data_IF_667465270876
#
_entry.id   IF_667465270876
#
_cell.length_a   1.000
_cell.length_b   1.000
_cell.length_c   1.000
_cell.angle_alpha   90.00
_cell.angle_beta   90.00
_cell.angle_gamma   90.00
#
_symmetry.space_group_name_H-M   'P 1'
#
loop_
_entity.id
_entity.type
_entity.pdbx_description
1 polymer ?
#
# COMPACT_ATOMS: atom_id res chain seq x y z
N UNK A 1 7.03 64.54 -60.47
CA UNK A 1 6.53 63.73 -61.02
C UNK A 1 6.81 62.17 -59.86
N UNK A 2 6.23 62.24 -59.66
CA UNK A 2 4.77 60.75 -59.44
C UNK A 2 5.35 59.36 -59.27
N UNK A 3 4.95 58.88 -58.71
CA UNK A 3 4.21 57.63 -58.52
C UNK A 3 4.59 57.09 -57.16
N UNK A 4 3.42 56.57 -56.71
CA UNK A 4 3.55 56.21 -55.63
C UNK A 4 2.97 54.67 -55.89
N UNK A 5 3.37 53.37 -54.85
CA UNK A 5 2.61 52.11 -55.19
C UNK A 5 2.84 51.49 -53.54
N UNK A 6 1.57 51.34 -53.03
CA UNK A 6 0.98 51.12 -51.99
C UNK A 6 1.13 49.31 -51.89
N UNK A 7 2.16 49.02 -51.09
CA UNK A 7 1.83 47.17 -51.37
C UNK A 7 1.48 47.19 -49.77
N UNK A 8 -0.01 46.38 -49.69
CA UNK A 8 -0.58 45.97 -49.10
C UNK A 8 0.15 44.56 -49.00
N UNK A 9 0.66 44.27 -47.57
CA UNK A 9 0.74 42.68 -46.94
C UNK A 9 -0.15 42.29 -46.00
N UNK A 10 -0.97 41.98 -46.48
CA UNK A 10 -2.24 40.89 -45.45
C UNK A 10 -1.30 39.73 -45.12
N UNK A 11 -0.99 40.11 -43.64
CA UNK A 11 -0.23 38.91 -42.70
C UNK A 11 -1.11 38.24 -42.19
N UNK A 12 -1.32 37.21 -42.85
CA UNK A 12 -2.08 35.95 -42.27
C UNK A 12 -1.19 35.24 -41.34
N UNK A 13 -2.31 35.80 -40.12
CA UNK A 13 -1.68 35.14 -38.24
C UNK A 13 -2.31 33.75 -38.71
N UNK A 14 -1.38 32.69 -38.97
CA UNK A 14 -1.51 31.16 -38.73
C UNK A 14 -1.24 31.29 -37.34
N UNK A 15 -2.33 31.03 -36.35
CA UNK A 15 -3.09 30.06 -35.36
C UNK A 15 -3.09 28.97 -35.22
N UNK A 16 -1.77 28.60 -34.66
CA UNK A 16 -1.40 27.39 -35.08
C UNK A 16 -1.88 26.84 -33.18
N UNK A 17 -3.22 26.55 -33.50
CA UNK A 17 -3.58 25.73 -32.35
C UNK A 17 -2.51 24.47 -32.15
N UNK A 18 -1.92 24.11 -31.44
CA UNK A 18 -1.48 23.16 -30.22
C UNK A 18 -2.17 22.51 -29.54
N UNK A 19 -3.42 21.81 -30.60
CA UNK A 19 -3.72 20.58 -29.68
C UNK A 19 -2.94 19.89 -28.91
N UNK A 20 -2.52 20.50 -27.76
CA UNK A 20 -1.29 19.50 -26.95
C UNK A 20 -2.76 17.97 -26.34
N UNK A 21 -2.60 16.54 -27.54
CA UNK A 21 -2.95 15.90 -27.26
C UNK A 21 -2.14 15.54 -26.19
N UNK A 22 -2.48 15.42 -24.85
CA UNK A 22 -2.59 14.72 -23.53
C UNK A 22 -2.71 13.34 -24.39
N UNK A 23 -1.56 12.63 -24.99
CA UNK A 23 -1.55 11.00 -25.18
C UNK A 23 -1.58 10.71 -23.52
N UNK A 24 -2.84 10.57 -22.96
CA UNK A 24 -3.15 9.33 -21.74
C UNK A 24 -2.19 8.12 -22.11
N UNK A 25 -1.45 7.86 -21.49
CA UNK A 25 -0.25 6.79 -20.95
C UNK A 25 -1.05 5.76 -21.47
N UNK A 26 -1.82 5.51 -22.76
CA UNK A 26 -2.69 4.34 -22.66
C UNK A 26 -1.94 2.92 -22.37
N UNK A 27 -1.09 2.92 -22.25
CA UNK A 27 -0.75 1.57 -21.88
C UNK A 27 0.24 1.05 -20.85
N UNK A 28 0.10 2.05 -19.66
CA UNK A 28 0.68 1.90 -18.10
C UNK A 28 -0.33 2.40 -17.11
N UNK A 29 -0.68 1.39 -16.27
CA UNK A 29 -1.06 1.47 -14.95
C UNK A 29 -0.12 1.95 -13.39
N UNK A 30 -0.32 2.57 -13.16
CA UNK A 30 0.24 3.12 -11.73
C UNK A 30 -0.78 2.20 -10.26
N UNK A 31 -0.02 1.48 -9.62
CA UNK A 31 -1.33 1.23 -8.16
C UNK A 31 -0.15 1.71 -7.27
N UNK A 32 -0.78 2.42 -6.31
CA UNK A 32 -0.11 2.62 -4.91
C UNK A 32 -1.27 1.46 -3.90
N UNK A 33 0.33 0.74 -3.55
CA UNK A 33 -0.64 -0.88 -2.75
C UNK A 33 0.24 -1.11 -1.10
N UNK A 34 -0.42 -1.11 -0.47
CA UNK A 34 0.24 -1.26 0.93
C UNK A 34 1.60 -2.33 0.86
N UNK A 35 2.94 -1.77 1.56
CA UNK A 35 3.94 -2.90 1.40
C UNK A 35 3.99 -4.60 1.20
N UNK A 36 2.41 -4.82 2.22
CA UNK A 36 2.57 -6.35 2.36
C UNK A 36 1.87 -7.33 1.24
N UNK A 37 1.33 -6.79 0.07
CA UNK A 37 0.64 -6.65 -1.32
C UNK A 37 2.38 -7.16 -2.22
N UNK A 38 3.16 -6.65 -1.77
CA UNK A 38 4.71 -6.70 -3.02
C UNK A 38 4.62 -8.06 -3.72
N UNK A 39 4.53 -9.01 -3.40
CA UNK A 39 4.98 -9.96 -3.54
C UNK A 39 3.79 -10.40 -5.08
N UNK A 40 2.09 -10.11 -3.96
CA UNK A 40 1.01 -10.46 -4.97
C UNK A 40 0.97 -9.45 -6.35
N UNK A 41 0.99 -8.41 -5.77
CA UNK A 41 0.81 -6.94 -7.15
C UNK A 41 2.43 -7.28 -8.48
N UNK A 42 3.59 -8.05 -7.86
CA UNK A 42 4.32 -8.03 -8.88
C UNK A 42 4.04 -9.45 -9.65
N UNK A 43 3.40 -10.41 -9.28
CA UNK A 43 2.89 -11.95 -9.93
C UNK A 43 1.55 -11.60 -10.94
N UNK A 44 0.02 -10.92 -10.24
CA UNK A 44 -0.52 -9.94 -10.62
C UNK A 44 -0.30 -9.38 -11.97
N UNK A 45 0.98 -8.13 -11.47
CA UNK A 45 1.06 -7.38 -12.92
C UNK A 45 1.50 -7.96 -13.59
N UNK A 46 2.85 -8.82 -13.63
CA UNK A 46 3.50 -10.10 -14.60
C UNK A 46 2.63 -10.80 -15.26
N UNK A 47 1.31 -11.04 -14.87
CA UNK A 47 0.16 -11.79 -15.52
C UNK A 47 -0.84 -10.99 -16.19
N UNK A 48 -0.99 -10.01 -15.70
CA UNK A 48 -1.66 -8.72 -16.72
C UNK A 48 -0.95 -8.31 -17.81
N UNK A 49 0.15 -8.24 -17.70
CA UNK A 49 1.06 -7.77 -18.64
C UNK A 49 0.91 -8.86 -19.71
N UNK A 50 1.35 -9.61 -19.15
CA UNK A 50 1.15 -11.08 -20.55
C UNK A 50 -0.33 -11.08 -21.12
N UNK A 51 -1.34 -10.54 -20.07
CA UNK A 51 -2.42 -11.46 -21.13
C UNK A 51 -3.15 -10.48 -21.72
N UNK A 52 -3.04 -9.02 -21.18
CA UNK A 52 -3.35 -7.48 -21.65
C UNK A 52 -2.46 -7.01 -22.51
N UNK A 53 -1.41 -7.05 -22.46
CA UNK A 53 -0.06 -6.32 -23.14
C UNK A 53 0.00 -5.04 -21.96
N UNK A 54 -0.27 -4.76 -21.26
CA UNK A 54 -0.24 -3.39 -20.49
C UNK A 54 0.55 -3.22 -19.14
N UNK A 55 1.86 -2.67 -18.89
CA UNK A 55 2.22 -2.51 -18.04
C UNK A 55 1.80 -2.11 -16.71
N UNK A 56 1.78 -2.59 -15.44
CA UNK A 56 1.05 -2.24 -14.34
C UNK A 56 2.35 -1.92 -13.38
N UNK A 57 3.03 -0.68 -12.86
CA UNK A 57 3.81 -0.29 -12.20
C UNK A 57 3.17 -0.10 -10.55
N UNK A 58 3.69 -0.64 -9.63
CA UNK A 58 3.35 -0.32 -8.08
C UNK A 58 4.49 -0.04 -7.37
N UNK A 59 3.82 1.17 -6.62
CA UNK A 59 4.33 2.26 -5.24
C UNK A 59 4.23 1.47 -4.25
N UNK A 60 4.97 0.59 -3.15
CA UNK A 60 4.69 0.07 -2.02
C UNK A 60 5.46 0.81 -1.03
N UNK A 61 4.26 1.06 0.20
CA UNK A 61 5.05 1.70 1.07
C UNK A 61 3.79 1.21 2.37
N UNK A 62 3.83 2.10 3.59
CA UNK A 62 2.96 1.96 4.41
C UNK A 62 1.43 3.21 3.80
N UNK A 63 0.30 2.33 4.06
CA UNK A 63 -1.24 2.97 3.83
C UNK A 63 -0.78 4.06 3.84
N UNK A 64 -0.32 5.15 5.10
CA UNK A 64 -0.68 6.05 5.66
C UNK A 64 0.07 6.75 4.80
N UNK A 65 1.43 6.58 3.92
CA UNK A 65 2.38 7.49 3.50
C UNK A 65 2.03 7.45 1.83
N UNK A 66 1.38 6.36 1.37
CA UNK A 66 0.36 6.31 0.31
C UNK A 66 -0.61 7.19 0.03
N UNK A 67 -1.53 7.00 1.18
CA UNK A 67 -3.00 7.91 1.08
C UNK A 67 -2.28 9.87 1.19
N UNK A 68 -1.07 10.30 1.75
CA UNK A 68 -1.04 11.05 2.00
C UNK A 68 -0.33 11.49 0.09
N UNK A 69 0.19 10.85 -0.05
CA UNK A 69 1.18 11.01 -1.22
C UNK A 69 -0.17 10.98 -2.37
N UNK A 70 -0.97 10.74 -2.46
CA UNK A 70 -2.54 10.75 -3.62
C UNK A 70 -2.41 12.03 -2.84
N UNK A 71 -3.17 12.18 -1.75
CA UNK A 71 -3.89 13.63 -1.01
C UNK A 71 -2.79 14.94 -2.08
N UNK A 72 -1.59 14.75 -2.02
CA UNK A 72 -0.51 15.58 -2.70
C UNK A 72 -0.70 15.29 -4.26
N UNK A 73 -1.48 15.19 -4.97
CA UNK A 73 -1.63 14.68 -6.32
C UNK A 73 -0.65 14.10 -7.04
N UNK A 74 -0.11 12.94 -5.90
CA UNK A 74 0.87 11.88 -7.14
C UNK A 74 0.03 10.93 -7.98
N UNK A 75 0.55 10.68 -8.90
CA UNK A 75 -0.20 10.24 -10.44
C UNK A 75 0.12 8.45 -9.91
N UNK A 76 -1.08 8.27 -9.39
CA UNK A 76 -1.76 6.83 -8.66
C UNK A 76 -2.97 6.86 -9.68
N UNK A 77 -2.95 5.72 -10.20
CA UNK A 77 -4.26 5.35 -10.62
C UNK A 77 -5.62 4.46 -9.86
N UNK A 78 -4.83 3.37 -9.19
CA UNK A 78 -4.91 2.73 -8.34
C UNK A 78 -4.53 2.94 -6.50
N UNK A 79 -5.36 2.95 -5.88
CA UNK A 79 -4.53 3.09 -4.61
C UNK A 79 -5.46 1.44 -3.47
N UNK A 80 -4.78 0.94 -2.73
CA UNK A 80 -4.92 -0.37 -2.13
C UNK A 80 -3.82 -0.08 -0.72
N UNK A 81 -5.37 -0.03 0.53
CA UNK A 81 -5.02 -0.07 1.72
C UNK A 81 -4.85 -1.00 2.58
N UNK A 82 -3.96 -1.34 3.18
CA UNK A 82 -3.83 -2.97 4.16
C UNK A 82 -5.15 -2.59 5.08
N UNK A 83 -5.52 -1.20 5.19
CA UNK A 83 -6.33 -0.88 6.60
C UNK A 83 -7.62 0.11 6.22
N UNK A 84 -9.12 0.22 6.38
CA UNK A 84 -9.90 0.64 6.63
C UNK A 84 -9.54 2.22 6.78
N UNK A 85 -8.52 2.58 7.50
CA UNK A 85 -8.46 4.06 7.98
C UNK A 85 -8.02 4.89 7.19
N UNK A 86 -7.12 4.63 6.60
CA UNK A 86 -6.49 4.75 5.65
C UNK A 86 -6.78 5.18 3.84
N UNK A 87 -7.70 4.44 3.83
CA UNK A 87 -9.06 4.40 2.80
C UNK A 87 -10.02 5.32 3.45
N UNK A 88 -10.30 5.84 4.10
CA UNK A 88 -11.51 6.70 4.83
C UNK A 88 -10.87 8.02 4.73
N UNK A 89 -9.26 8.16 5.16
CA UNK A 89 -9.10 9.12 5.29
C UNK A 89 -8.66 9.83 3.36
N UNK A 90 -8.68 8.98 2.39
CA UNK A 90 -8.18 9.35 1.40
C UNK A 90 -9.11 9.99 0.66
N UNK A 91 -10.79 8.72 0.90
CA UNK A 91 -12.40 9.62 0.98
C UNK A 91 -12.46 10.87 1.44
N UNK A 92 -12.30 11.09 2.89
CA UNK A 92 -12.22 12.56 3.03
C UNK A 92 -11.84 13.43 2.62
N UNK A 93 -10.28 12.91 2.03
CA UNK A 93 -9.47 14.09 0.88
C UNK A 93 -9.96 14.18 -0.33
N UNK A 94 -11.20 13.46 -0.58
CA UNK A 94 -11.46 13.64 -2.40
C UNK A 94 -10.59 12.85 -3.00
N UNK A 95 -9.77 12.71 -2.83
CA UNK A 95 -8.66 11.74 -3.54
C UNK A 95 -9.14 10.18 -3.94
N UNK A 96 -10.29 10.10 -4.06
CA UNK A 96 -10.92 8.69 -4.16
C UNK A 96 -12.06 8.53 -5.01
N UNK A 97 -12.30 7.94 -6.26
CA UNK A 97 -13.60 7.83 -6.65
C UNK A 97 -14.44 6.65 -5.80
N UNK A 98 -15.17 7.64 -5.01
CA UNK A 98 -15.97 6.44 -3.74
C UNK A 98 -16.92 5.15 -4.07
N UNK A 99 -17.28 5.80 -5.31
CA UNK A 99 -18.48 4.82 -5.97
C UNK A 99 -17.06 3.28 -6.60
N UNK A 100 -15.83 3.38 -6.64
CA UNK A 100 -14.63 1.94 -6.97
C UNK A 100 -14.42 1.72 -5.53
N UNK A 101 -14.83 2.25 -4.45
CA UNK A 101 -14.23 1.49 -3.42
C UNK A 101 -15.04 0.06 -2.84
N UNK A 102 -13.91 -0.93 -3.19
CA UNK A 102 -14.23 -2.30 -2.18
C UNK A 102 -13.38 -2.69 -1.19
N UNK A 103 -13.95 -3.96 -0.73
CA UNK A 103 -12.77 -4.63 0.06
C UNK A 103 -12.39 -5.76 -0.98
N UNK A 104 -10.88 -5.50 -1.07
CA UNK A 104 -10.43 -7.07 -2.14
C UNK A 104 -10.20 -8.10 -1.25
N UNK A 105 -9.85 -8.05 0.10
CA UNK A 105 -9.01 -9.38 0.76
C UNK A 105 -9.11 -8.80 1.95
N UNK A 106 -9.00 -9.93 2.86
CA UNK A 106 -8.85 -9.82 4.29
C UNK A 106 -6.98 -10.63 4.49
N UNK A 107 -6.61 -10.82 5.74
CA UNK A 107 -5.35 -10.93 6.07
C UNK A 107 -5.45 -11.38 7.84
N UNK A 108 -4.47 -11.77 8.09
CA UNK A 108 -4.22 -12.79 9.59
C UNK A 108 -3.06 -11.21 10.08
N UNK A 109 -2.89 -11.31 11.70
CA UNK A 109 -1.89 -10.38 12.42
C UNK A 109 -0.99 -11.54 13.06
N UNK A 110 0.12 -11.88 13.00
CA UNK A 110 1.26 -12.80 13.36
C UNK A 110 2.12 -12.45 14.25
N UNK A 111 2.90 -13.04 14.90
CA UNK A 111 4.24 -13.47 15.62
C UNK A 111 5.04 -14.01 14.49
N UNK A 112 6.31 -13.38 14.28
CA UNK A 112 7.34 -13.98 13.62
C UNK A 112 8.15 -14.21 14.40
N UNK A 113 9.29 -14.94 13.97
CA UNK A 113 10.77 -14.70 14.66
C UNK A 113 11.52 -15.36 13.54
N UNK A 114 12.94 -15.00 13.89
CA UNK A 114 13.67 -15.51 12.72
C UNK A 114 13.69 -16.81 12.47
N UNK A 115 13.76 -17.65 11.29
CA UNK A 115 13.51 -19.33 10.95
C UNK A 115 15.00 -19.97 11.93
N UNK A 116 15.77 -19.40 12.09
CA UNK A 116 16.87 -20.30 12.72
C UNK A 116 16.60 -20.26 14.28
N UNK A 117 15.85 -19.27 14.89
CA UNK A 117 15.48 -19.16 16.03
C UNK A 117 14.97 -20.29 17.38
N UNK A 118 15.36 -20.59 18.46
CA UNK A 118 14.58 -21.42 19.26
C UNK A 118 13.71 -21.25 19.98
N UNK A 119 12.84 -19.99 19.02
CA UNK A 119 11.96 -19.51 19.88
C UNK A 119 10.77 -20.83 20.13
N UNK A 120 9.81 -20.97 20.35
CA UNK A 120 8.59 -21.82 20.15
C UNK A 120 7.64 -20.95 20.07
N UNK A 121 6.89 -21.94 19.29
CA UNK A 121 5.72 -21.35 19.29
C UNK A 121 4.69 -21.22 20.45
N UNK A 122 3.28 -20.05 20.68
CA UNK A 122 2.82 -19.97 21.75
C UNK A 122 1.41 -19.58 21.59
N UNK A 123 0.34 -19.67 22.49
CA UNK A 123 -0.70 -19.42 22.26
C UNK A 123 -0.86 -17.77 22.66
N UNK A 124 -1.66 -16.95 21.70
CA UNK A 124 -1.44 -15.61 22.63
C UNK A 124 -2.98 -15.43 23.46
N UNK A 125 -3.26 -14.80 24.65
CA UNK A 125 -4.31 -15.08 25.53
C UNK A 125 -4.15 -13.45 26.31
N UNK A 126 -4.91 -13.32 27.58
CA UNK A 126 -5.07 -12.27 28.47
C UNK A 126 -3.77 -12.28 29.41
N UNK A 127 -3.00 -13.95 29.30
CA UNK A 127 -2.35 -14.71 30.58
C UNK A 127 -0.75 -14.36 29.56
N UNK A 128 -0.62 -14.06 28.28
CA UNK A 128 0.58 -14.04 27.73
C UNK A 128 1.93 -13.27 28.25
N UNK A 129 2.68 -13.23 28.49
CA UNK A 129 3.89 -12.78 29.15
C UNK A 129 4.45 -12.27 28.33
N UNK A 130 4.02 -11.28 28.27
CA UNK A 130 4.59 -10.13 26.52
C UNK A 130 5.91 -9.73 27.08
N UNK A 131 6.22 -9.24 28.60
CA UNK A 131 7.59 -8.79 29.01
C UNK A 131 8.83 -9.81 28.41
N UNK A 132 8.43 -11.06 28.76
CA UNK A 132 9.58 -11.43 28.25
C UNK A 132 9.88 -12.23 27.13
N UNK A 133 8.50 -12.12 25.59
CA UNK A 133 8.53 -12.12 24.69
C UNK A 133 9.47 -10.89 23.85
N UNK A 134 8.96 -10.07 23.83
CA UNK A 134 8.82 -8.44 23.02
C UNK A 134 10.37 -7.46 23.71
N UNK A 135 10.90 -7.58 23.38
CA UNK A 135 12.28 -6.35 22.83
C UNK A 135 12.29 -6.27 21.57
N UNK A 136 12.11 -4.36 21.34
CA UNK A 136 12.41 -4.23 20.47
C UNK A 136 11.80 -4.71 18.87
N UNK A 137 10.03 -4.90 18.94
CA UNK A 137 9.20 -5.60 18.00
C UNK A 137 8.59 -4.41 17.60
N UNK A 138 8.96 -4.30 15.97
CA UNK A 138 7.86 -3.74 15.07
C UNK A 138 7.08 -4.31 14.84
N UNK A 139 5.75 -3.29 14.78
CA UNK A 139 4.35 -3.01 14.75
C UNK A 139 3.78 -1.82 14.31
N UNK A 140 2.20 -2.61 13.64
CA UNK A 140 1.70 -1.39 13.16
C UNK A 140 0.12 -1.50 13.73
N UNK A 141 -0.53 -0.55 13.32
CA UNK A 141 -1.68 0.07 13.75
C UNK A 141 -2.71 -1.24 14.36
N UNK A 142 -2.84 -2.50 13.95
CA UNK A 142 -3.40 -3.50 14.23
C UNK A 142 -2.67 -4.43 15.55
N UNK A 143 -1.39 -3.74 15.37
CA UNK A 143 -0.64 -4.50 16.90
C UNK A 143 -1.22 -3.73 18.17
N UNK A 144 -1.22 -2.61 17.80
CA UNK A 144 -1.65 -1.49 18.84
C UNK A 144 -2.79 -1.63 19.46
N UNK A 145 -3.77 -2.27 18.27
CA UNK A 145 -5.39 -2.16 18.75
C UNK A 145 -4.98 -4.10 19.45
N UNK A 146 -4.49 -4.61 19.15
CA UNK A 146 -4.30 -5.59 19.68
C UNK A 146 -3.59 -5.61 21.14
N UNK A 147 -2.76 -5.30 20.90
CA UNK A 147 -2.21 -4.95 22.29
C UNK A 147 -2.85 -4.06 23.62
N UNK A 148 -3.44 -3.47 23.18
CA UNK A 148 -4.36 -2.47 23.75
C UNK A 148 -5.45 -3.47 24.56
N UNK A 149 -6.18 -4.24 23.78
CA UNK A 149 -7.12 -4.82 23.90
C UNK A 149 -6.96 -6.37 24.86
N UNK A 150 -5.60 -6.73 24.64
CA UNK A 150 -4.95 -7.60 25.63
C UNK A 150 -4.19 -6.88 26.79
N UNK A 151 -4.55 -6.10 27.26
CA UNK A 151 -3.89 -5.45 28.23
C UNK A 151 -1.91 -5.39 28.45
N UNK A 152 -1.61 -5.22 26.95
CA UNK A 152 0.01 -5.40 26.67
C UNK A 152 0.27 -4.13 26.20
N UNK A 153 -0.56 -3.19 25.60
CA UNK A 153 0.42 -2.25 24.77
C UNK A 153 1.22 -0.99 26.06
N UNK A 154 0.50 -0.79 27.36
CA UNK A 154 1.63 0.14 28.17
C UNK A 154 3.16 -0.30 28.33
N UNK A 155 2.99 -1.66 28.38
CA UNK A 155 4.02 -2.62 29.24
C UNK A 155 4.73 -2.29 27.79
N UNK A 156 4.17 -2.68 26.21
CA UNK A 156 5.76 -3.18 25.71
C UNK A 156 5.20 -2.13 24.72
N UNK A 157 4.51 -0.79 24.56
CA UNK A 157 5.01 0.69 23.88
C UNK A 157 6.03 1.36 24.02
N UNK A 158 6.96 1.31 24.87
CA UNK A 158 8.25 1.70 25.13
C UNK A 158 9.58 0.71 24.67
N UNK A 159 8.54 -0.24 24.21
CA UNK A 159 10.10 -1.19 23.40
C UNK A 159 9.53 -1.46 22.05
N UNK A 160 8.64 -1.35 22.07
CA UNK A 160 8.63 -1.66 20.27
C UNK A 160 9.41 -0.74 19.31
N UNK A 161 10.10 -0.96 18.42
CA UNK A 161 10.99 -0.53 17.39
C UNK A 161 9.85 0.24 16.07
N UNK A 162 10.34 1.22 15.91
CA UNK A 162 9.21 2.23 14.61
C UNK A 162 9.57 1.40 13.10
N UNK A 163 8.89 0.94 12.81
CA UNK A 163 9.60 0.31 11.43
C UNK A 163 8.88 1.37 10.15
N UNK A 164 8.96 1.53 9.18
CA UNK A 164 8.29 2.11 7.97
C UNK A 164 6.96 1.93 7.90
N UNK A 165 7.41 0.44 7.50
CA UNK A 165 5.83 -0.39 6.79
C UNK A 165 6.66 -1.91 7.45
N UNK A 166 5.27 -2.92 7.03
CA UNK A 166 5.14 -4.17 7.36
C UNK A 166 6.74 -4.49 6.78
N UNK A 167 6.81 -4.36 5.66
CA UNK A 167 8.16 -5.10 5.09
C UNK A 167 9.47 -4.53 5.77
N UNK A 168 9.29 -3.71 6.15
CA UNK A 168 10.86 -3.31 7.00
C UNK A 168 10.85 -4.02 8.23
N UNK A 169 9.50 -4.01 8.38
CA UNK A 169 9.24 -4.94 10.39
C UNK A 169 9.75 -6.35 10.04
N UNK A 170 9.23 -7.02 8.87
CA UNK A 170 9.98 -8.16 8.47
C UNK A 170 11.42 -8.44 7.99
N UNK A 171 12.08 -7.75 7.94
CA UNK A 171 13.69 -7.39 7.41
C UNK A 171 14.30 -7.39 8.49
N UNK A 172 14.08 -6.52 9.65
CA UNK A 172 14.31 -6.78 10.94
C UNK A 172 14.23 -7.72 11.77
N UNK A 173 13.52 -8.72 11.31
CA UNK A 173 13.13 -10.36 12.04
C UNK A 173 14.51 -11.40 11.10
N UNK A 174 14.06 -10.79 9.61
CA UNK A 174 14.97 -11.44 9.11
C UNK A 174 16.55 -11.66 9.25
N UNK A 175 16.79 -10.52 9.61
CA UNK A 175 18.38 -10.00 9.86
C UNK A 175 18.78 -10.61 11.12
N UNK A 176 17.84 -10.83 11.71
CA UNK A 176 18.06 -11.07 13.41
C UNK A 176 18.31 -9.96 14.02
N UNK A 177 17.89 -8.56 13.45
CA UNK A 177 17.94 -7.47 14.27
C UNK A 177 17.04 -7.32 15.49
N UNK A 178 15.70 -8.03 14.86
CA UNK A 178 14.67 -8.02 15.74
C UNK A 178 14.41 -9.07 15.92
N UNK A 179 14.00 -10.03 17.13
CA UNK A 179 13.88 -11.31 17.93
C UNK A 179 12.76 -11.46 17.58
N UNK A 180 11.84 -10.83 17.52
CA UNK A 180 9.91 -10.90 17.07
C UNK A 180 10.13 -9.70 16.54
N UNK A 181 8.70 -10.21 15.58
CA UNK A 181 8.40 -8.80 14.43
C UNK A 181 6.98 -9.31 14.90
N UNK A 182 5.82 -8.09 14.33
CA UNK A 182 4.21 -8.06 14.58
C UNK A 182 4.18 -8.30 12.60
N UNK A 183 3.54 -9.05 11.94
CA UNK A 183 3.68 -8.23 10.62
C UNK A 183 2.11 -9.44 10.12
N UNK A 184 1.87 -9.52 8.88
CA UNK A 184 0.65 -9.81 8.40
C UNK A 184 1.16 -11.22 8.23
N UNK A 185 -0.14 -12.60 8.51
CA UNK A 185 0.11 -13.71 7.89
C UNK A 185 0.83 -13.59 6.16
N UNK A 186 0.53 -13.17 5.50
CA UNK A 186 1.20 -12.84 3.93
C UNK A 186 2.34 -12.44 3.91
N UNK A 187 3.06 -11.71 4.44
CA UNK A 187 4.18 -11.51 4.94
C UNK A 187 4.83 -12.23 5.93
N UNK A 188 4.64 -13.37 5.97
CA UNK A 188 5.03 -14.30 6.91
C UNK A 188 5.30 -15.43 5.76
N UNK A 189 4.23 -15.69 4.60
CA UNK A 189 4.57 -16.82 3.68
C UNK A 189 5.23 -16.47 2.80
N UNK A 190 5.50 -15.16 2.36
CA UNK A 190 6.12 -14.31 1.15
C UNK A 190 8.15 -14.47 1.35
N UNK A 191 8.35 -14.47 3.16
CA UNK A 191 9.38 -15.26 3.70
C UNK A 191 9.83 -15.86 3.88
N UNK A 192 11.42 -16.49 3.18
CA UNK A 192 12.07 -17.62 3.67
C UNK A 192 12.72 -17.60 4.90
N UNK A 193 13.31 -16.63 5.59
CA UNK A 193 14.03 -15.76 6.45
C UNK A 193 13.29 -15.76 7.90
N UNK A 194 11.95 -15.81 7.89
CA UNK A 194 11.13 -15.89 9.56
C UNK A 194 10.32 -17.05 9.41
N UNK A 195 9.69 -17.61 10.54
CA UNK A 195 8.46 -18.33 11.01
C UNK A 195 7.83 -18.01 11.75
N UNK A 196 6.46 -18.13 11.50
CA UNK A 196 5.40 -18.10 12.51
C UNK A 196 5.42 -18.69 13.88
N UNK A 197 5.51 -17.68 14.90
CA UNK A 197 5.49 -18.37 16.02
C UNK A 197 4.44 -18.03 17.30
N UNK A 198 3.56 -17.24 16.52
CA UNK A 198 1.60 -16.80 17.32
C UNK A 198 0.87 -16.32 16.59
N UNK A 199 -0.39 -16.34 16.59
CA UNK A 199 -1.20 -15.56 15.69
C UNK A 199 -2.03 -14.84 16.44
N UNK A 200 -2.58 -13.72 16.85
CA UNK A 200 -3.20 -12.42 16.86
C UNK A 200 -4.56 -13.38 17.13
N UNK A 201 -5.59 -13.48 17.98
CA UNK A 201 -7.16 -13.89 17.79
C UNK A 201 -7.94 -12.52 17.30
N UNK A 202 -8.83 -13.62 16.32
CA UNK A 202 -9.67 -12.32 15.67
C UNK A 202 -10.10 -11.39 16.49
N UNK A 203 -10.67 -11.62 17.59
CA UNK A 203 -11.14 -10.57 18.37
C UNK A 203 -10.74 -9.95 19.18
N UNK A 204 -9.00 -10.06 18.72
CA UNK A 204 -8.26 -8.87 19.30
C UNK A 204 -7.83 -7.45 18.95
N UNK A 205 -8.17 -7.72 17.69
CA UNK A 205 -7.95 -6.15 16.91
C UNK A 205 -9.70 -6.16 15.74
N UNK A 206 -9.57 -4.95 15.25
CA UNK A 206 -10.50 -4.95 14.14
C UNK A 206 -10.25 -6.03 12.91
N UNK A 207 -11.03 -6.63 12.18
CA UNK A 207 -10.51 -7.22 10.95
C UNK A 207 -9.60 -6.67 10.15
N UNK A 208 -8.49 -7.54 9.61
CA UNK A 208 -7.60 -7.04 8.41
C UNK A 208 -8.37 -6.93 7.39
N UNK A 209 -8.50 -5.82 6.59
CA UNK A 209 -8.82 -6.00 5.45
C UNK A 209 -8.33 -4.55 4.69
N UNK A 210 -8.13 -5.41 3.20
CA UNK A 210 -7.68 -4.29 2.41
C UNK A 210 -8.59 -3.94 1.56
N UNK A 211 -9.31 -2.40 1.78
CA UNK A 211 -9.99 -1.65 0.70
C UNK A 211 -9.10 -1.19 -0.85
N UNK A 212 -9.56 -1.43 -1.59
CA UNK A 212 -9.39 -0.52 -3.51
C UNK A 212 -10.27 -0.22 -3.78
N UNK A 213 -9.63 1.11 -4.45
CA UNK A 213 -10.10 2.17 -4.94
C UNK A 213 -9.50 3.02 -6.09
N UNK A 214 -10.05 3.57 -7.03
CA UNK A 214 -10.01 4.10 -8.14
C UNK A 214 -9.77 5.49 -7.80
N UNK A 215 -8.52 6.23 -8.06
CA UNK A 215 -8.18 7.51 -7.66
C UNK A 215 -8.83 8.57 -8.49
N UNK A 216 -9.17 9.20 -7.56
CA UNK A 216 -10.27 10.22 -8.18
C UNK A 216 -9.88 11.28 -9.22
N UNK A 217 -10.51 11.40 -10.76
CA UNK A 217 -10.58 11.32 -12.63
C UNK A 217 -9.47 10.43 -12.87
N UNK A 218 -8.80 9.22 -12.45
CA UNK A 218 -8.15 7.95 -12.81
C UNK A 218 -9.37 7.01 -13.20
N UNK A 219 -10.48 7.22 -13.54
CA UNK A 219 -11.34 6.00 -14.05
C UNK A 219 -11.26 6.00 -15.54
N UNK A 220 -10.29 5.14 -16.35
CA UNK A 220 -10.56 4.61 -17.83
C UNK A 220 -10.76 3.58 -17.96
N UNK A 221 -10.58 3.10 -19.00
CA UNK A 221 -10.89 1.58 -19.82
C UNK A 221 -10.06 0.99 -19.45
N UNK A 222 -8.32 1.37 -19.24
CA UNK A 222 -7.53 0.65 -18.84
C UNK A 222 -7.44 0.15 -17.22
N UNK A 223 -7.43 1.24 -16.83
CA UNK A 223 -7.28 1.17 -15.45
C UNK A 223 -8.42 -0.05 -14.86
N UNK A 224 -9.95 0.31 -15.60
CA UNK A 224 -11.31 -0.24 -15.06
C UNK A 224 -10.82 -1.85 -15.70
N UNK A 225 -10.29 -2.15 -16.47
CA UNK A 225 -9.35 -3.42 -16.86
C UNK A 225 -8.72 -4.17 -15.91
N UNK A 226 -7.89 -3.61 -15.35
CA UNK A 226 -7.09 -3.93 -14.03
C UNK A 226 -7.79 -4.87 -12.68
N UNK A 227 -8.45 -3.40 -12.59
CA UNK A 227 -9.41 -3.48 -11.59
C UNK A 227 -10.23 -4.32 -11.74
N UNK A 228 -11.11 -5.18 -12.32
CA UNK A 228 -11.80 -5.78 -12.96
C UNK A 228 -11.26 -7.02 -12.99
N UNK A 229 -9.47 -7.39 -13.01
CA UNK A 229 -9.19 -8.46 -13.26
C UNK A 229 -8.68 -9.20 -11.86
#
# INVERSE_FOLDING_TARGET
>A
MARKWLNLFAGAALSFAVAGNALADEGKITVFAAASLTNAMQDIATQFKKEKGVDVVSSFASSSTLARQIEAGAPADLFISADQKWMDYAVDKKAIDTASRQTLLGNSLVVVAPKASEQKDFTIDSKTNWTSLLNGVPAGIYAKEALQKLGAWDTLSPKLAPAEDVRGALALVERNEAPLGIVYGSDAVASKGVKVVATFPEDSHKKVEYPVAVVEGHNNATVKAFYDY
#
